data_IF_851876081407
#
_entry.id   IF_851876081407
#
_cell.length_a   1.000
_cell.length_b   1.000
_cell.length_c   1.000
_cell.angle_alpha   90.00
_cell.angle_beta   90.00
_cell.angle_gamma   90.00
#
_symmetry.space_group_name_H-M   'P 1'
#
loop_
_entity.id
_entity.type
_entity.pdbx_description
1 polymer ?
#
# COMPACT_ATOMS: atom_id res chain seq x y z
N UNK A 1 -9.43 -23.57 32.08
CA UNK A 1 -9.86 -24.43 30.61
C UNK A 1 -9.21 -24.19 29.55
N UNK A 2 -9.01 -24.13 28.44
CA UNK A 2 -7.87 -23.87 27.52
C UNK A 2 -9.25 -24.36 26.50
N UNK A 3 -9.71 -23.22 25.86
CA UNK A 3 -11.08 -23.83 24.83
C UNK A 3 -10.43 -24.17 24.21
N UNK A 4 -10.59 -25.13 23.25
CA UNK A 4 -10.11 -26.02 21.56
C UNK A 4 -10.83 -25.20 20.83
N UNK A 5 -9.74 -24.60 19.64
CA UNK A 5 -9.18 -24.94 18.39
C UNK A 5 -11.33 -25.41 17.57
N UNK A 6 -11.45 -24.12 16.73
CA UNK A 6 -12.36 -24.42 16.23
C UNK A 6 -11.68 -24.41 14.61
N UNK A 7 -11.23 -24.82 13.74
CA UNK A 7 -11.89 -25.72 13.02
C UNK A 7 -12.74 -24.74 12.25
N UNK A 8 -12.70 -23.65 11.07
CA UNK A 8 -13.71 -23.84 10.52
C UNK A 8 -13.39 -22.84 8.71
N UNK A 9 -12.57 -23.64 8.05
CA UNK A 9 -12.27 -23.07 6.86
C UNK A 9 -11.65 -21.49 6.59
N UNK A 10 -12.05 -20.71 7.08
CA UNK A 10 -11.48 -19.13 7.32
C UNK A 10 -10.31 -19.22 8.01
N UNK A 11 -9.45 -18.16 7.10
CA UNK A 11 -8.03 -18.17 8.02
C UNK A 11 -8.27 -16.97 8.85
N UNK A 12 -7.91 -17.69 9.88
CA UNK A 12 -8.01 -16.93 11.41
C UNK A 12 -7.06 -16.02 11.41
N UNK A 13 -7.62 -14.03 10.95
CA UNK A 13 -6.70 -13.39 11.36
C UNK A 13 -5.37 -13.29 12.19
N UNK A 14 -5.71 -13.86 13.22
CA UNK A 14 -4.65 -14.23 14.23
C UNK A 14 -3.64 -14.92 13.91
N UNK A 15 -3.90 -15.53 13.49
CA UNK A 15 -3.25 -16.60 12.51
C UNK A 15 -2.07 -16.27 11.48
N UNK A 16 -2.91 -15.15 10.52
CA UNK A 16 -1.65 -14.38 9.40
C UNK A 16 -1.12 -13.60 10.43
N UNK A 17 -1.80 -13.10 11.14
CA UNK A 17 -0.99 -11.92 12.36
C UNK A 17 0.55 -12.77 12.99
N UNK A 18 0.54 -13.90 13.32
CA UNK A 18 1.31 -14.75 14.12
C UNK A 18 2.38 -15.15 12.85
N UNK A 19 1.48 -16.17 12.27
CA UNK A 19 2.01 -16.05 10.40
C UNK A 19 3.92 -14.41 9.83
N UNK A 20 2.77 -13.83 10.14
CA UNK A 20 3.29 -12.49 9.82
C UNK A 20 5.09 -12.18 10.91
N UNK A 21 4.84 -12.43 12.11
CA UNK A 21 6.07 -12.06 12.94
C UNK A 21 6.29 -13.26 12.95
N UNK A 22 6.25 -14.69 12.91
CA UNK A 22 7.48 -15.49 12.37
C UNK A 22 8.30 -15.31 11.02
N UNK A 23 8.11 -15.04 10.13
CA UNK A 23 8.37 -14.44 8.99
C UNK A 23 9.08 -13.18 9.02
N UNK A 24 8.58 -11.80 9.75
CA UNK A 24 10.13 -10.95 10.53
C UNK A 24 10.89 -11.70 10.69
N UNK A 25 10.77 -12.49 12.15
CA UNK A 25 11.77 -12.86 12.66
C UNK A 25 12.75 -13.75 11.81
N UNK A 26 12.12 -14.57 10.89
CA UNK A 26 13.02 -15.78 9.69
C UNK A 26 13.79 -14.77 9.02
N UNK A 27 13.39 -13.49 8.33
CA UNK A 27 13.64 -12.39 7.87
C UNK A 27 15.31 -12.09 8.42
N UNK A 28 15.17 -11.60 9.56
CA UNK A 28 16.05 -11.16 10.54
C UNK A 28 17.24 -12.20 10.89
N UNK A 29 17.12 -13.44 10.90
CA UNK A 29 18.09 -14.74 11.16
C UNK A 29 18.63 -14.74 9.73
N UNK A 30 18.00 -14.81 8.60
CA UNK A 30 18.32 -14.81 7.36
C UNK A 30 19.63 -13.83 6.80
N UNK A 31 19.28 -12.27 6.96
CA UNK A 31 19.80 -11.75 6.86
C UNK A 31 21.39 -11.75 7.71
N UNK A 32 21.27 -11.90 8.56
CA UNK A 32 22.62 -12.14 9.99
C UNK A 32 23.40 -13.60 9.24
N UNK A 33 23.01 -14.71 8.76
CA UNK A 33 23.02 -15.53 7.97
C UNK A 33 24.09 -15.16 6.83
N UNK A 34 23.92 -14.34 6.19
CA UNK A 34 24.23 -13.71 4.67
C UNK A 34 23.21 -14.07 3.93
N UNK A 35 21.91 -14.46 4.24
CA UNK A 35 21.15 -14.92 3.10
C UNK A 35 20.13 -13.85 2.83
N UNK A 36 20.53 -12.73 2.46
CA UNK A 36 19.49 -11.51 1.98
C UNK A 36 18.67 -11.53 1.13
N UNK A 37 18.56 -11.99 -0.08
CA UNK A 37 17.71 -12.19 -0.64
C UNK A 37 16.49 -12.39 -0.09
N UNK A 38 17.03 -13.89 0.73
CA UNK A 38 15.62 -14.55 0.93
C UNK A 38 15.20 -13.89 2.49
N UNK A 39 16.14 -13.23 2.90
CA UNK A 39 15.65 -11.95 4.23
C UNK A 39 14.99 -11.12 3.69
N UNK A 40 14.90 -10.65 2.74
CA UNK A 40 14.43 -9.54 1.80
C UNK A 40 12.68 -10.22 1.59
N UNK A 41 12.55 -11.72 0.99
CA UNK A 41 11.64 -12.07 0.67
C UNK A 41 11.05 -12.54 1.62
N UNK A 42 10.93 -12.41 2.88
CA UNK A 42 10.79 -13.07 4.00
C UNK A 42 9.72 -11.98 4.66
N UNK A 43 10.97 -10.73 4.71
CA UNK A 43 10.20 -9.31 5.31
C UNK A 43 8.88 -8.87 4.27
N UNK A 44 8.91 -9.06 2.83
CA UNK A 44 8.12 -8.44 2.27
C UNK A 44 6.75 -9.80 2.19
N UNK A 45 7.10 -10.51 2.67
CA UNK A 45 5.75 -11.65 3.15
C UNK A 45 4.90 -11.24 4.36
N UNK A 46 6.15 -10.73 5.38
CA UNK A 46 5.81 -10.66 6.82
C UNK A 46 5.02 -9.01 6.89
N UNK A 47 4.96 -8.39 5.67
CA UNK A 47 4.39 -7.10 5.82
C UNK A 47 3.10 -7.16 5.18
N UNK A 48 3.16 -7.70 3.80
CA UNK A 48 1.70 -8.49 3.43
C UNK A 48 0.88 -8.92 4.44
N UNK A 49 1.16 -10.01 5.35
CA UNK A 49 0.54 -10.47 6.23
C UNK A 49 0.01 -10.04 7.30
N UNK A 50 0.78 -9.28 7.98
CA UNK A 50 0.70 -8.28 9.04
C UNK A 50 -0.45 -7.26 8.33
N UNK A 51 -0.22 -6.57 7.33
CA UNK A 51 -1.64 -5.62 7.07
C UNK A 51 -2.66 -6.34 6.57
N UNK A 52 -2.54 -7.70 6.09
CA UNK A 52 -4.01 -8.56 5.41
C UNK A 52 -4.50 -8.81 6.94
N UNK A 53 -3.64 -8.94 7.18
CA UNK A 53 -4.29 -9.60 9.05
C UNK A 53 -4.71 -8.63 9.94
N UNK A 54 -4.63 -7.03 9.52
CA UNK A 54 -4.95 -5.98 10.49
C UNK A 54 -6.44 -5.81 9.12
N UNK A 55 -6.21 -5.91 8.26
CA UNK A 55 -7.67 -5.37 7.36
C UNK A 55 -8.74 -6.82 7.60
N UNK A 56 -8.49 -7.84 7.91
CA UNK A 56 -9.59 -9.00 8.52
C UNK A 56 -9.65 -8.86 9.91
N UNK A 57 -9.24 -7.46 10.35
CA UNK A 57 -10.26 -7.04 12.36
C UNK A 57 -9.02 -7.90 13.12
N UNK A 58 -7.79 -8.68 13.13
CA UNK A 58 -7.03 -9.44 14.14
C UNK A 58 -7.46 -8.77 15.29
N UNK A 59 -6.64 -9.25 16.37
CA UNK A 59 -7.00 -8.56 17.67
C UNK A 59 -5.81 -8.26 18.16
N UNK A 60 -5.85 -6.48 17.74
CA UNK A 60 -4.87 -5.86 18.14
C UNK A 60 -4.01 -5.84 19.60
N UNK A 61 -4.52 -6.99 20.38
CA UNK A 61 -3.70 -7.43 21.96
C UNK A 61 -2.84 -8.38 21.18
N UNK A 62 -2.51 -9.34 20.33
CA UNK A 62 -2.08 -10.10 19.70
C UNK A 62 -1.08 -9.82 18.93
N UNK A 63 -0.63 -8.28 18.69
CA UNK A 63 0.37 -8.12 17.94
C UNK A 63 0.28 -6.39 18.01
N UNK A 64 1.39 -5.59 18.31
CA UNK A 64 1.64 -4.00 18.07
C UNK A 64 2.29 -3.88 16.35
N UNK A 65 0.67 -3.65 15.80
CA UNK A 65 0.83 -3.38 14.24
C UNK A 65 1.72 -1.86 13.82
N UNK A 66 1.57 -0.82 14.44
CA UNK A 66 2.41 0.07 14.58
C UNK A 66 3.50 -0.10 14.61
N UNK A 67 4.12 -0.77 15.46
CA UNK A 67 5.71 -0.90 15.69
C UNK A 67 5.92 -1.88 14.45
N UNK A 68 5.35 -3.02 14.65
CA UNK A 68 5.68 -4.14 13.58
C UNK A 68 5.85 -3.84 12.10
N UNK A 69 5.03 -3.06 11.50
CA UNK A 69 4.59 -2.55 9.87
C UNK A 69 5.65 -1.35 10.00
N UNK A 70 5.93 -0.49 11.09
CA UNK A 70 7.28 0.61 10.59
C UNK A 70 8.07 0.12 10.89
N UNK A 71 8.84 -0.87 11.44
CA UNK A 71 9.87 -1.45 11.15
C UNK A 71 10.48 -2.24 9.76
N UNK A 72 9.15 -2.85 9.41
CA UNK A 72 9.47 -3.48 8.32
C UNK A 72 9.17 -2.62 6.92
N UNK A 73 8.32 -1.53 6.95
CA UNK A 73 8.88 -0.52 6.23
C UNK A 73 9.94 0.29 5.86
N UNK A 74 10.38 0.42 7.23
CA UNK A 74 11.70 0.84 7.17
C UNK A 74 12.74 0.09 6.57
N UNK A 75 12.65 -1.03 6.80
CA UNK A 75 13.95 -2.02 5.96
C UNK A 75 13.79 -1.98 4.68
N UNK A 76 12.12 -2.00 4.22
CA UNK A 76 11.97 -2.41 2.70
C UNK A 76 12.03 -1.18 2.10
N UNK A 77 12.37 0.20 2.83
CA UNK A 77 12.39 1.60 2.19
C UNK A 77 12.80 1.61 0.79
N UNK A 78 13.89 0.73 0.49
CA UNK A 78 15.00 1.06 -0.71
C UNK A 78 14.72 -0.01 -2.05
N UNK A 79 13.66 -0.55 -1.56
CA UNK A 79 12.92 -1.63 -2.29
C UNK A 79 11.33 -1.30 -2.68
N UNK A 80 11.01 -1.79 -4.50
CA UNK A 80 9.97 -1.77 -4.92
C UNK A 80 8.97 -2.67 -3.79
N UNK A 81 8.13 -2.01 -3.53
CA UNK A 81 6.71 -3.02 -3.03
C UNK A 81 6.37 -3.31 -3.82
N UNK A 82 5.71 -4.82 -3.47
CA UNK A 82 4.35 -4.91 -4.68
C UNK A 82 3.06 -4.53 -4.36
N UNK A 83 2.38 -4.24 -5.66
CA UNK A 83 1.17 -3.51 -5.48
C UNK A 83 0.35 -4.03 -4.97
N UNK A 84 -0.21 -5.17 -4.47
CA UNK A 84 -0.97 -5.67 -3.45
C UNK A 84 -0.73 -5.90 -2.20
N UNK A 85 0.59 -5.52 -1.94
CA UNK A 85 1.00 -4.98 -0.64
C UNK A 85 0.96 -3.27 -0.17
N UNK A 86 1.42 -2.57 -0.93
CA UNK A 86 1.19 -1.12 -1.23
C UNK A 86 -0.75 -0.83 -1.13
N UNK A 87 -1.13 -1.47 -1.69
CA UNK A 87 -2.56 -0.74 -1.86
C UNK A 87 -3.01 -1.68 -0.07
N UNK A 88 -2.43 -2.24 0.70
CA UNK A 88 -2.85 -2.76 1.87
C UNK A 88 -2.47 -1.73 2.92
N UNK A 89 -1.18 -1.41 2.22
CA UNK A 89 -0.11 -0.63 3.10
C UNK A 89 -1.06 0.96 3.09
N UNK A 90 -1.37 1.50 2.08
CA UNK A 90 -2.36 2.51 1.90
C UNK A 90 -3.84 2.64 2.88
N UNK A 91 -4.33 1.52 2.67
CA UNK A 91 -5.58 1.08 3.30
C UNK A 91 -5.35 1.43 4.88
N UNK A 92 -3.92 0.60 5.28
CA UNK A 92 -3.81 0.94 6.81
C UNK A 92 -3.47 2.32 7.26
N UNK A 93 -2.38 2.92 6.17
CA UNK A 93 -2.07 4.31 6.76
C UNK A 93 -3.39 5.26 7.17
N UNK A 94 -4.91 5.22 5.58
CA UNK A 94 -6.32 5.80 5.86
C UNK A 94 -6.70 5.52 7.42
N UNK A 95 -6.72 4.26 7.95
CA UNK A 95 -7.31 3.66 8.59
C UNK A 95 -6.77 4.19 9.94
N UNK A 96 -5.23 4.02 9.96
CA UNK A 96 -5.07 4.85 11.50
C UNK A 96 -4.88 6.45 10.77
N UNK A 97 -5.29 6.93 9.77
CA UNK A 97 -5.15 8.31 9.75
C UNK A 97 -4.21 9.39 9.34
N UNK A 98 -3.31 8.57 9.60
CA UNK A 98 -1.73 8.53 8.33
C UNK A 98 -2.23 9.25 7.11
N UNK A 99 -2.59 10.45 7.08
CA UNK A 99 -3.30 10.91 5.40
C UNK A 99 -1.74 11.06 4.63
N UNK A 100 -0.86 11.58 4.86
CA UNK A 100 0.69 11.51 4.26
C UNK A 100 0.87 10.50 3.72
N UNK A 101 1.21 9.38 4.53
CA UNK A 101 1.77 7.92 4.45
C UNK A 101 0.91 7.61 3.80
N UNK A 102 -0.51 7.67 3.66
CA UNK A 102 -1.73 6.90 2.73
C UNK A 102 -1.11 7.40 1.52
N UNK A 103 -1.34 8.49 1.07
CA UNK A 103 -0.95 9.38 -0.07
C UNK A 103 0.40 8.73 -0.82
N UNK A 104 1.54 8.89 -0.24
CA UNK A 104 2.41 8.30 -0.06
C UNK A 104 2.58 6.57 -0.74
N UNK A 105 1.95 5.73 -0.73
CA UNK A 105 1.55 4.29 -0.52
C UNK A 105 0.82 4.53 -1.72
N UNK A 106 -0.16 5.79 -2.12
CA UNK A 106 -1.18 5.54 -3.36
C UNK A 106 -0.24 6.39 -4.92
N UNK A 107 1.20 7.18 -4.47
CA UNK A 107 1.88 7.48 -5.67
C UNK A 107 2.85 6.24 -5.90
N UNK A 108 3.18 5.78 -5.01
CA UNK A 108 4.25 4.49 -5.53
C UNK A 108 3.42 3.23 -6.08
N UNK A 109 1.56 3.56 -6.41
CA UNK A 109 0.94 2.45 -6.38
C UNK A 109 0.56 2.80 -8.48
N UNK A 110 0.75 4.37 -7.91
CA UNK A 110 0.74 4.71 -9.91
C UNK A 110 1.64 4.59 -10.28
N UNK A 111 3.24 4.42 -9.84
CA UNK A 111 4.53 4.43 -10.27
C UNK A 111 4.61 2.70 -10.87
N UNK A 112 3.75 1.52 -9.89
CA UNK A 112 4.03 0.39 -10.37
C UNK A 112 2.76 0.01 -11.10
N UNK A 113 2.24 1.30 -12.05
CA UNK A 113 1.57 0.73 -13.16
C UNK A 113 0.23 0.54 -13.20
N UNK A 114 -0.50 0.16 -11.74
CA UNK A 114 -1.55 -0.67 -11.46
C UNK A 114 -2.91 0.38 -11.93
N UNK A 115 -3.54 -0.55 -12.86
CA UNK A 115 -4.77 0.07 -13.58
C UNK A 115 -5.76 0.69 -13.37
N UNK A 116 -6.30 0.51 -11.78
CA UNK A 116 -7.39 0.95 -11.11
C UNK A 116 -6.71 2.13 -10.17
N UNK A 117 -5.65 2.52 -10.37
CA UNK A 117 -4.81 3.82 -9.08
C UNK A 117 -5.53 5.06 -9.21
N UNK A 118 -5.71 5.57 -10.70
CA UNK A 118 -6.36 6.59 -11.01
C UNK A 118 -7.90 6.74 -10.36
N UNK A 119 -8.93 5.49 -10.31
CA UNK A 119 -10.21 6.31 -9.08
C UNK A 119 -9.44 5.84 -7.79
N UNK A 120 -8.69 4.59 -7.38
CA UNK A 120 -8.42 5.00 -6.04
C UNK A 120 -8.42 6.28 -5.75
N UNK A 121 -7.57 6.82 -6.52
CA UNK A 121 -6.92 7.88 -5.90
C UNK A 121 -7.97 9.35 -5.96
N UNK A 122 -8.64 9.35 -6.97
CA UNK A 122 -9.65 10.22 -6.86
C UNK A 122 -10.53 10.31 -5.38
N UNK A 123 -11.12 8.77 -5.22
CA UNK A 123 -12.05 8.70 -4.05
C UNK A 123 -11.44 8.61 -2.83
N UNK A 124 -10.05 8.57 -3.06
CA UNK A 124 -8.66 9.13 -1.65
C UNK A 124 -9.31 10.50 -0.77
N UNK A 125 -8.80 11.47 -2.40
CA UNK A 125 -8.76 12.87 -2.03
C UNK A 125 -10.03 13.47 -2.11
N UNK A 126 -11.67 12.70 -2.66
CA UNK A 126 -12.57 13.23 -2.19
C UNK A 126 -13.17 12.80 -1.20
N UNK A 127 -12.78 11.52 -0.41
CA UNK A 127 -13.13 11.20 1.17
C UNK A 127 -12.37 12.60 1.76
N UNK A 128 -11.02 12.99 1.64
CA UNK A 128 -10.75 13.65 2.53
C UNK A 128 -10.84 15.41 2.32
N UNK A 129 -11.86 15.73 1.57
CA UNK A 129 -12.08 17.14 1.16
C UNK A 129 -13.35 16.64 1.85
N UNK A 130 -14.20 15.80 2.54
CA UNK A 130 -15.40 15.61 3.27
C UNK A 130 -14.95 16.12 4.96
N UNK A 131 -13.36 15.32 5.36
CA UNK A 131 -13.13 15.75 6.60
C UNK A 131 -12.92 17.05 7.19
N UNK A 132 -12.91 17.07 8.49
CA UNK A 132 -12.59 18.58 9.24
C UNK A 132 -11.01 18.63 9.09
N UNK A 133 -10.63 19.83 8.95
CA UNK A 133 -9.49 20.52 8.83
C UNK A 133 -8.56 19.72 9.84
N UNK A 134 -8.90 19.77 11.05
CA UNK A 134 -7.96 19.28 12.14
C UNK A 134 -7.27 17.24 12.41
N UNK A 135 -8.58 17.06 11.72
CA UNK A 135 -7.88 15.99 11.04
C UNK A 135 -7.02 15.65 10.29
N UNK A 136 -7.20 16.37 8.97
CA UNK A 136 -5.92 16.10 7.79
C UNK A 136 -4.90 16.87 8.34
N UNK A 137 -4.81 18.02 9.09
CA UNK A 137 -3.52 18.43 10.00
C UNK A 137 -3.27 17.07 11.11
N UNK A 138 -3.70 17.03 11.55
CA UNK A 138 -3.01 16.00 12.50
C UNK A 138 -2.39 14.71 11.88
N UNK A 139 -3.39 13.96 10.43
CA UNK A 139 -3.24 13.18 9.57
C UNK A 139 -1.37 13.94 8.88
N UNK A 140 -1.10 14.44 8.52
CA UNK A 140 -0.16 14.98 8.19
C UNK A 140 -0.67 15.78 6.69
N UNK A 141 -1.69 16.15 5.80
CA UNK A 141 -1.89 15.98 4.51
C UNK A 141 -3.21 17.46 4.92
N UNK A 142 -2.76 18.76 5.20
CA UNK A 142 -3.49 19.68 4.88
C UNK A 142 -4.97 19.93 3.97
N UNK A 143 -6.10 20.63 4.32
CA UNK A 143 -7.40 20.91 3.42
C UNK A 143 -6.27 21.37 2.24
N UNK A 144 -5.02 22.05 2.06
CA UNK A 144 -4.95 23.22 0.78
C UNK A 144 -3.69 21.66 0.07
N UNK A 145 -3.21 21.10 0.86
CA UNK A 145 -2.33 19.76 -0.29
C UNK A 145 -3.05 18.92 -0.49
N UNK A 146 -4.37 18.42 -0.12
CA UNK A 146 -5.69 17.73 -0.33
C UNK A 146 -5.79 18.18 -1.65
N UNK A 147 -6.09 19.86 -1.94
CA UNK A 147 -7.07 19.81 -3.23
C UNK A 147 -5.73 20.38 -4.10
N UNK A 148 -4.85 20.42 -4.17
CA UNK A 148 -3.45 20.47 -4.55
C UNK A 148 -3.60 18.70 -5.22
N UNK A 149 -3.17 18.23 -4.39
CA UNK A 149 -3.25 16.60 -4.81
C UNK A 149 -4.25 16.26 -5.38
N UNK A 150 -5.61 16.67 -5.32
CA UNK A 150 -6.70 15.98 -6.41
C UNK A 150 -6.53 16.73 -7.57
N UNK A 151 -5.95 18.14 -7.33
CA UNK A 151 -6.19 18.97 -9.07
C UNK A 151 -5.03 18.43 -9.80
N UNK A 152 -4.17 17.84 -8.99
CA UNK A 152 -2.63 17.14 -9.73
C UNK A 152 -2.96 16.15 -9.97
N UNK A 153 -3.86 15.22 -9.51
CA UNK A 153 -4.13 14.01 -9.45
C UNK A 153 -5.30 13.31 -10.89
N UNK A 154 -5.97 14.78 -10.97
CA UNK A 154 -7.28 14.89 -12.15
C UNK A 154 -6.64 14.85 -13.30
N UNK A 155 -5.24 16.29 -13.68
CA UNK A 155 -4.31 16.52 -14.35
C UNK A 155 -3.96 15.17 -15.19
N UNK A 156 -2.96 14.48 -14.53
CA UNK A 156 -2.57 13.05 -14.74
C UNK A 156 -3.67 11.82 -15.37
N UNK A 157 -4.88 11.83 -14.74
CA UNK A 157 -5.95 10.96 -15.56
C UNK A 157 -6.47 11.48 -16.44
N UNK A 158 -6.81 12.69 -16.52
CA UNK A 158 -7.74 13.41 -17.60
C UNK A 158 -7.27 13.67 -18.67
N UNK A 159 -5.68 12.87 -19.42
CA UNK A 159 -5.40 12.75 -20.67
C UNK A 159 -5.58 10.84 -20.89
N UNK A 160 -6.55 11.11 -21.91
CA UNK A 160 -6.65 9.58 -22.84
C UNK A 160 -5.39 9.26 -22.84
N UNK A 161 -4.82 7.80 -23.05
CA UNK A 161 -4.03 6.97 -23.49
C UNK A 161 -3.83 7.53 -25.30
N UNK A 162 -2.53 8.29 -25.57
CA UNK A 162 -2.15 8.83 -26.33
C UNK A 162 -2.34 7.22 -27.25
N UNK A 163 -3.50 7.44 -28.36
CA UNK A 163 -3.56 6.20 -29.35
C UNK A 163 -2.31 6.52 -30.28
N UNK A 164 -1.64 5.34 -30.24
CA UNK A 164 -0.55 4.29 -31.37
C UNK A 164 -0.98 5.80 -32.32
N UNK A 165 -0.07 6.49 -33.20
CA UNK A 165 0.20 7.04 -33.70
C UNK A 165 -0.15 7.23 -35.39
N UNK A 166 -0.91 7.64 -36.27
CA UNK A 166 -1.14 8.09 -37.37
C UNK A 166 -0.06 7.31 -38.18
N UNK A 167 -0.17 6.24 -38.79
CA UNK A 167 0.58 5.85 -40.28
C UNK A 167 0.64 6.74 -41.60
N UNK A 168 1.23 8.09 -41.29
CA UNK A 168 0.76 9.12 -42.40
C UNK A 168 1.51 8.32 -43.47
N UNK A 169 0.70 8.32 -44.23
CA UNK A 169 1.04 7.99 -45.52
C UNK A 169 1.79 8.86 -46.27
N UNK A 170 3.61 8.48 -47.11
CA UNK A 170 3.99 8.66 -47.99
C UNK A 170 3.52 8.92 -49.11
N UNK A 171 2.44 10.03 -49.18
CA UNK A 171 2.17 10.40 -50.27
C UNK A 171 3.56 11.34 -50.62
N UNK A 172 4.51 10.99 -51.98
CA UNK A 172 4.47 11.71 -53.20
C UNK A 172 5.55 11.02 -53.86
N UNK A 173 5.63 12.05 -55.25
CA UNK A 173 4.49 12.05 -56.36
C UNK A 173 4.80 11.21 -58.10
N UNK A 174 4.32 10.79 -58.75
CA UNK A 174 4.13 11.02 -59.97
C UNK A 174 5.26 11.53 -60.63
N UNK A 175 5.93 10.80 -62.08
CA UNK A 175 5.94 10.87 -63.47
C UNK A 175 6.49 10.04 -63.97
#
# INVERSE_FOLDING_TARGET
>A
MIQMISTGGSIEPDRLAAAGIILKERGDILEELGNGKEGLSSRMKSLYLLLKSHELGADPKVIDYPSAVQELVSRLRSFRLPSPTLLLLHKYYVDLGHYDLAENALYDLLEAGEKDTGQLGFHFYERLLGLPEELLESGGLPIEEVKDGLQTWKERHSTPPETSAPLSEEETPGT
#
